data_IF_730414860160
#
_entry.id   IF_730414860160
#
_cell.length_a   1.000
_cell.length_b   1.000
_cell.length_c   1.000
_cell.angle_alpha   90.00
_cell.angle_beta   90.00
_cell.angle_gamma   90.00
#
_symmetry.space_group_name_H-M   'P 1'
#
loop_
_entity.id
_entity.type
_entity.pdbx_description
1 polymer ?
#
# COMPACT_ATOMS: atom_id res chain seq x y z
N UNK A 1 7.86 59.58 34.96
CA UNK A 1 6.73 59.71 33.93
C UNK A 1 6.37 58.37 33.74
N UNK A 2 5.26 58.14 34.91
CA UNK A 2 4.85 56.25 34.61
C UNK A 2 3.68 56.46 33.49
N UNK A 3 3.80 55.72 31.95
CA UNK A 3 3.46 55.46 30.71
C UNK A 3 2.21 54.54 31.57
N UNK A 4 1.24 54.68 32.32
CA UNK A 4 0.28 53.36 32.58
C UNK A 4 -0.05 52.66 31.20
N UNK A 5 0.18 51.59 31.13
CA UNK A 5 -0.37 50.61 29.62
C UNK A 5 -1.22 49.36 30.00
N UNK A 6 -2.38 49.80 30.84
CA UNK A 6 -3.28 48.58 30.08
C UNK A 6 -3.69 48.27 29.30
N UNK A 7 -3.22 48.68 28.12
CA UNK A 7 -3.93 48.21 27.21
C UNK A 7 -2.92 47.05 26.00
N UNK A 8 -2.03 47.06 26.35
CA UNK A 8 -0.62 45.92 25.78
C UNK A 8 -1.42 44.43 25.51
N UNK A 9 -2.49 44.18 26.73
CA UNK A 9 -2.99 42.84 26.77
C UNK A 9 -3.46 42.45 25.52
N UNK A 10 -4.64 43.57 25.06
CA UNK A 10 -5.74 43.21 24.47
C UNK A 10 -5.79 42.67 22.57
N UNK A 11 -4.53 43.46 22.24
CA UNK A 11 -4.18 43.15 20.53
C UNK A 11 -3.08 41.93 20.29
N UNK A 12 -2.72 41.23 21.54
CA UNK A 12 -1.90 40.04 21.20
C UNK A 12 -2.57 38.84 20.93
N UNK A 13 -4.01 38.62 22.08
CA UNK A 13 -4.92 37.64 22.04
C UNK A 13 -5.50 37.57 21.02
N UNK A 14 -5.84 39.26 20.14
CA UNK A 14 -6.81 38.69 18.80
C UNK A 14 -6.33 38.25 17.39
N UNK A 15 -5.20 38.50 17.61
CA UNK A 15 -4.05 38.19 16.18
C UNK A 15 -3.22 36.60 16.40
N UNK A 16 -3.89 35.85 17.79
CA UNK A 16 -3.28 34.22 17.86
C UNK A 16 -4.88 33.49 17.62
N UNK A 17 -5.84 34.60 17.31
CA UNK A 17 -7.32 33.42 17.28
C UNK A 17 -7.77 33.39 16.27
N UNK A 18 -7.26 34.41 14.84
CA UNK A 18 -7.05 34.67 13.64
C UNK A 18 -6.30 33.83 12.56
N UNK A 19 -5.10 32.56 13.42
CA UNK A 19 -4.31 31.81 13.12
C UNK A 19 -4.61 30.37 12.60
N UNK A 20 -6.22 30.32 13.86
CA UNK A 20 -6.60 28.88 13.58
C UNK A 20 -7.72 29.02 12.62
N UNK A 21 -7.42 29.70 11.50
CA UNK A 21 -7.75 29.44 10.38
C UNK A 21 -7.88 28.20 9.94
N UNK A 22 -9.10 27.07 9.96
CA UNK A 22 -9.41 26.31 9.27
C UNK A 22 -8.47 25.88 7.89
N UNK A 23 -7.32 24.97 8.01
CA UNK A 23 -6.86 24.27 7.24
C UNK A 23 -7.91 23.66 6.55
N UNK A 24 -8.90 24.24 5.77
CA UNK A 24 -9.59 23.26 4.87
C UNK A 24 -8.64 22.50 3.91
N UNK A 25 -8.50 21.36 5.16
CA UNK A 25 -8.40 19.67 4.34
C UNK A 25 -9.59 19.82 3.15
N UNK A 26 -9.11 20.26 1.87
CA UNK A 26 -9.45 20.46 0.95
C UNK A 26 -9.68 18.47 1.13
N UNK A 27 -10.84 17.97 1.12
CA UNK A 27 -11.75 16.46 0.84
C UNK A 27 -10.47 16.09 -0.75
N UNK A 28 -9.53 15.65 -0.72
CA UNK A 28 -9.17 15.14 -2.45
C UNK A 28 -10.24 14.71 -2.99
N UNK A 29 -11.30 15.23 -3.32
CA UNK A 29 -12.72 15.14 -4.63
C UNK A 29 -11.83 13.74 -4.77
N UNK A 30 -12.70 12.61 -4.56
CA UNK A 30 -12.45 11.56 -5.10
C UNK A 30 -12.93 11.80 -6.19
N UNK A 31 -11.88 12.33 -7.23
CA UNK A 31 -12.32 12.81 -8.71
C UNK A 31 -12.49 11.72 -9.01
N UNK A 32 -14.00 11.80 -9.46
CA UNK A 32 -14.84 10.28 -9.93
C UNK A 32 -13.87 9.73 -10.85
N UNK A 33 -14.17 8.05 -10.39
CA UNK A 33 -13.14 7.32 -11.00
C UNK A 33 -13.31 7.53 -12.76
N UNK A 34 -11.91 8.21 -13.07
CA UNK A 34 -12.45 8.28 -15.00
C UNK A 34 -11.95 6.86 -15.42
N UNK A 35 -12.89 6.28 -15.90
CA UNK A 35 -12.98 4.83 -16.24
C UNK A 35 -12.08 4.63 -16.96
N UNK A 36 -10.86 5.04 -17.31
CA UNK A 36 -9.76 5.43 -17.92
C UNK A 36 -8.80 4.48 -17.08
N UNK A 37 -8.43 5.03 -15.77
CA UNK A 37 -7.97 4.67 -15.22
C UNK A 37 -8.06 3.33 -15.08
N UNK A 38 -9.28 2.94 -14.42
CA UNK A 38 -9.73 1.82 -13.98
C UNK A 38 -9.72 0.08 -14.85
N UNK A 39 -9.45 0.76 -16.51
CA UNK A 39 -8.97 -0.30 -17.50
C UNK A 39 -7.77 -0.12 -17.51
N UNK A 40 -6.76 0.54 -17.02
CA UNK A 40 -5.04 0.19 -16.59
C UNK A 40 -4.95 -0.34 -16.07
N UNK A 41 -5.75 -1.43 -14.95
CA UNK A 41 -5.43 -1.94 -14.08
C UNK A 41 -5.94 -3.19 -14.39
N UNK A 42 -6.98 -3.50 -15.54
CA UNK A 42 -7.56 -4.51 -15.81
C UNK A 42 -6.63 -5.87 -16.20
N UNK A 43 -6.82 -6.49 -14.99
CA UNK A 43 -5.79 -7.94 -15.26
C UNK A 43 -4.86 -7.87 -14.71
N UNK A 44 -4.29 -7.02 -14.16
CA UNK A 44 -3.10 -6.99 -12.91
C UNK A 44 -3.27 -7.62 -11.33
N UNK A 45 -3.38 -9.03 -11.49
CA UNK A 45 -3.54 -9.82 -10.27
C UNK A 45 -2.24 -11.31 -9.76
N UNK A 46 -2.75 -11.26 -8.76
CA UNK A 46 -2.08 -12.78 -8.48
C UNK A 46 -2.63 -13.50 -8.61
N UNK A 47 -1.56 -14.42 -9.38
CA UNK A 47 -1.70 -15.86 -9.61
C UNK A 47 -2.12 -16.90 -9.52
N UNK A 48 -1.41 -16.83 -7.59
CA UNK A 48 -1.04 -18.18 -7.13
C UNK A 48 -2.52 -18.45 -6.21
N UNK A 49 -2.65 -19.37 -6.22
CA UNK A 49 -3.88 -20.47 -5.18
C UNK A 49 -3.47 -20.85 -4.12
N UNK A 50 -2.61 -19.70 -2.99
CA UNK A 50 -2.02 -20.38 -2.01
C UNK A 50 -3.22 -20.57 -0.94
N UNK A 51 -3.33 -21.50 -0.36
CA UNK A 51 -4.50 -21.52 0.94
C UNK A 51 -3.79 -21.73 2.64
N UNK A 52 -2.54 -22.46 2.22
CA UNK A 52 -1.33 -22.73 3.21
C UNK A 52 -0.42 -23.11 2.62
N UNK A 53 1.01 -22.50 3.35
CA UNK A 53 2.13 -22.33 3.48
C UNK A 53 3.20 -22.35 5.06
N UNK A 54 3.92 -23.14 5.27
CA UNK A 54 4.60 -23.15 6.54
C UNK A 54 5.36 -22.35 6.38
N UNK A 55 5.98 -21.38 7.71
CA UNK A 55 6.86 -20.80 8.42
C UNK A 55 8.33 -20.71 8.43
N UNK A 56 8.80 -19.90 7.47
CA UNK A 56 10.26 -20.21 6.73
C UNK A 56 10.43 -20.82 5.00
N UNK A 57 9.14 -21.00 4.55
CA UNK A 57 9.10 -21.66 3.69
C UNK A 57 9.29 -20.66 2.94
N UNK A 58 10.05 -21.01 1.10
CA UNK A 58 9.91 -20.34 -0.09
C UNK A 58 9.47 -21.18 -0.87
N UNK A 59 8.46 -19.87 -1.60
CA UNK A 59 7.63 -20.30 -2.46
C UNK A 59 7.75 -19.54 -3.57
N UNK A 60 7.26 -19.96 -5.09
CA UNK A 60 7.05 -19.39 -5.74
C UNK A 60 5.64 -18.58 -6.49
N UNK A 61 6.08 -17.27 -5.93
CA UNK A 61 5.01 -15.93 -6.52
C UNK A 61 4.90 -15.65 -7.78
N UNK A 62 3.41 -15.57 -8.40
CA UNK A 62 3.44 -15.27 -10.03
C UNK A 62 2.13 -14.10 -10.01
N UNK A 63 2.58 -13.23 -10.92
CA UNK A 63 1.96 -12.08 -10.99
C UNK A 63 1.41 -12.28 -12.90
N UNK A 64 0.24 -11.83 -13.04
CA UNK A 64 -0.16 -11.74 -14.41
C UNK A 64 -0.77 -10.31 -14.66
N UNK A 65 -0.68 -9.60 -15.60
CA UNK A 65 -0.82 -8.30 -16.17
C UNK A 65 -2.30 -8.15 -16.92
N UNK A 66 -2.87 -9.65 -17.69
CA UNK A 66 -4.10 -9.40 -18.58
C UNK A 66 -3.83 -8.67 -19.98
N UNK A 67 -4.43 -7.65 -19.80
CA UNK A 67 -4.45 -6.44 -20.56
C UNK A 67 -4.43 -4.82 -19.61
N UNK A 68 -3.71 -5.17 -18.72
CA UNK A 68 -3.22 -3.88 -17.96
C UNK A 68 -2.22 -3.55 -18.63
N UNK A 69 -2.07 -2.07 -18.05
CA UNK A 69 -1.14 -1.29 -19.09
C UNK A 69 0.39 -1.43 -17.73
N UNK A 70 0.24 -2.25 -16.63
CA UNK A 70 1.43 -1.89 -15.87
C UNK A 70 2.41 -3.09 -16.43
N UNK A 71 3.61 -2.53 -16.72
CA UNK A 71 5.05 -3.03 -17.35
C UNK A 71 5.78 -3.78 -16.51
N UNK A 72 5.44 -3.41 -15.03
CA UNK A 72 6.41 -4.30 -14.12
C UNK A 72 5.72 -4.24 -13.03
N UNK A 73 6.06 -5.50 -11.87
CA UNK A 73 5.98 -5.30 -10.48
C UNK A 73 6.82 -4.86 -9.64
N UNK A 74 6.77 -3.82 -8.73
CA UNK A 74 7.76 -2.86 -7.84
C UNK A 74 8.07 -4.12 -6.42
N UNK A 75 6.81 -4.71 -5.78
CA UNK A 75 7.30 -5.34 -4.54
C UNK A 75 6.32 -6.27 -4.63
N UNK A 76 6.84 -7.28 -3.37
CA UNK A 76 5.79 -7.92 -3.12
C UNK A 76 5.56 -7.60 -0.80
N UNK A 77 4.61 -7.35 -0.54
CA UNK A 77 4.44 -7.22 1.01
C UNK A 77 3.33 -8.17 1.77
N UNK A 78 3.85 -8.41 2.75
CA UNK A 78 3.19 -9.17 3.55
C UNK A 78 2.28 -8.48 5.10
N UNK A 79 0.78 -8.72 4.92
CA UNK A 79 0.26 -8.36 6.11
C UNK A 79 -0.19 -9.07 6.68
N UNK A 80 -0.57 -8.98 8.01
CA UNK A 80 -0.80 -9.83 9.35
C UNK A 80 -2.93 -9.67 8.96
N UNK A 81 -3.48 -10.33 9.74
CA UNK A 81 -4.99 -10.42 9.67
C UNK A 81 -5.57 -8.66 9.56
N UNK A 82 -6.53 -8.86 8.72
CA UNK A 82 -7.56 -7.62 8.41
C UNK A 82 -6.81 -6.57 7.74
N UNK A 83 -5.36 -6.91 7.41
CA UNK A 83 -5.00 -5.93 6.05
C UNK A 83 -4.55 -4.22 7.24
N UNK A 84 -4.49 -5.03 8.56
CA UNK A 84 -4.16 -3.33 9.48
C UNK A 84 -2.77 -3.84 10.08
N UNK A 85 -1.99 -4.71 9.64
CA UNK A 85 -0.73 -4.44 10.06
C UNK A 85 0.48 -5.13 9.48
N UNK A 86 0.94 -4.22 8.14
CA UNK A 86 1.91 -4.77 8.03
C UNK A 86 3.25 -5.34 8.71
N UNK A 87 3.73 -6.41 8.11
CA UNK A 87 4.79 -7.34 8.63
C UNK A 87 6.29 -6.77 8.22
N UNK A 88 5.90 -7.54 6.81
CA UNK A 88 7.49 -6.73 6.03
C UNK A 88 7.60 -6.89 4.83
N UNK A 89 8.14 -5.95 3.70
CA UNK A 89 8.03 -6.31 2.90
C UNK A 89 8.98 -7.86 1.87
N UNK A 90 8.43 -8.74 1.96
CA UNK A 90 9.16 -9.81 1.28
C UNK A 90 10.13 -9.72 0.17
N UNK A 91 9.68 -8.86 -0.75
CA UNK A 91 10.61 -8.74 -2.23
C UNK A 91 10.31 -7.56 -2.91
N UNK A 92 11.12 -6.45 -3.38
CA UNK A 92 11.48 -5.57 -3.92
C UNK A 92 12.10 -5.78 -5.34
N UNK A 93 11.77 -5.09 -5.76
CA UNK A 93 12.83 -5.20 -7.61
C UNK A 93 11.97 -4.50 -8.37
N UNK A 94 12.26 -4.83 -9.88
CA UNK A 94 11.76 -4.00 -10.94
C UNK A 94 11.78 -5.30 -12.03
N UNK A 95 10.43 -6.48 -11.92
CA UNK A 95 10.44 -7.63 -12.48
C UNK A 95 9.58 -6.86 -14.22
N UNK A 96 9.76 -6.81 -15.07
CA UNK A 96 9.12 -6.15 -16.42
C UNK A 96 8.82 -7.33 -17.31
N UNK A 97 7.56 -7.41 -17.48
CA UNK A 97 6.66 -7.75 -18.45
C UNK A 97 7.11 -7.62 -19.94
N UNK A 98 8.69 -8.35 -20.10
CA UNK A 98 9.24 -8.60 -21.27
C UNK A 98 8.80 -9.16 -22.57
N UNK A 99 7.36 -8.85 -23.13
CA UNK A 99 6.17 -9.36 -23.80
C UNK A 99 6.03 -10.53 -23.16
N UNK A 100 6.02 -10.88 -22.13
CA UNK A 100 5.16 -11.88 -21.08
C UNK A 100 3.95 -11.43 -20.60
N UNK A 101 2.98 -11.95 -20.64
CA UNK A 101 1.55 -11.93 -19.55
C UNK A 101 2.16 -12.35 -18.18
N UNK A 102 2.96 -12.90 -17.64
CA UNK A 102 2.93 -13.68 -16.43
C UNK A 102 4.75 -13.30 -16.00
N UNK A 103 4.89 -13.12 -14.38
CA UNK A 103 5.91 -12.86 -14.10
C UNK A 103 5.62 -14.13 -13.12
N UNK A 104 7.32 -14.05 -12.14
CA UNK A 104 7.21 -15.12 -10.94
C UNK A 104 8.70 -14.78 -10.13
N UNK A 105 8.39 -14.99 -9.02
CA UNK A 105 9.79 -14.87 -8.02
C UNK A 105 9.26 -16.01 -7.08
N UNK A 106 10.91 -16.00 -6.72
CA UNK A 106 10.56 -16.57 -5.46
C UNK A 106 10.89 -16.07 -3.87
N UNK A 107 10.13 -16.24 -2.97
CA UNK A 107 9.73 -15.56 -1.78
C UNK A 107 9.80 -16.49 -0.64
N UNK A 108 10.44 -15.96 0.16
CA UNK A 108 10.66 -16.54 1.81
C UNK A 108 9.29 -16.13 2.58
N UNK A 109 8.42 -17.17 3.35
CA UNK A 109 7.39 -16.94 3.65
C UNK A 109 7.65 -16.82 5.43
N UNK A 110 7.74 -15.83 6.14
CA UNK A 110 8.24 -15.91 7.43
C UNK A 110 7.68 -14.82 8.25
N UNK A 111 6.87 -15.06 9.39
CA UNK A 111 5.79 -14.23 9.75
C UNK A 111 6.93 -13.58 10.77
N UNK A 112 6.91 -12.27 11.29
CA UNK A 112 8.01 -11.53 12.31
C UNK A 112 7.97 -12.72 13.77
N UNK A 113 8.76 -12.81 14.31
CA UNK A 113 9.47 -13.69 15.43
C UNK A 113 7.89 -12.42 16.97
N UNK A 114 7.82 -13.62 17.25
CA UNK A 114 6.28 -13.83 18.57
C UNK A 114 5.25 -13.74 17.82
N UNK A 115 4.91 -14.10 16.95
CA UNK A 115 3.68 -13.99 16.16
C UNK A 115 2.77 -15.30 16.19
N UNK A 116 2.03 -15.50 16.77
CA UNK A 116 1.23 -16.69 17.16
C UNK A 116 0.92 -17.33 16.02
N UNK A 117 1.94 -18.83 15.92
CA UNK A 117 0.89 -19.62 15.00
C UNK A 117 0.05 -20.85 15.31
N UNK A 118 -0.92 -21.30 14.45
CA UNK A 118 -0.95 -20.55 12.81
C UNK A 118 -1.58 -18.84 12.78
N UNK A 119 -1.25 -18.42 11.80
CA UNK A 119 -1.41 -16.99 11.76
C UNK A 119 -2.52 -16.84 10.12
N UNK A 120 -3.10 -15.94 9.72
CA UNK A 120 -3.47 -15.56 8.59
C UNK A 120 -2.72 -14.36 7.83
N UNK A 121 -2.26 -14.18 7.40
CA UNK A 121 -1.76 -13.54 6.27
C UNK A 121 -2.30 -13.15 5.05
N UNK A 122 -1.81 -11.91 4.33
CA UNK A 122 -2.44 -11.41 3.05
C UNK A 122 -1.35 -11.41 2.42
N UNK A 123 -0.79 -11.25 1.01
CA UNK A 123 0.17 -10.43 0.46
C UNK A 123 -0.25 -9.04 -0.58
N UNK A 124 0.12 -8.05 -0.69
CA UNK A 124 -0.14 -7.13 -1.63
C UNK A 124 1.17 -6.49 -2.45
N UNK A 125 0.97 -6.05 -3.93
CA UNK A 125 1.64 -5.86 -4.92
C UNK A 125 1.53 -4.68 -5.50
N UNK A 126 2.18 -4.21 -5.75
CA UNK A 126 2.27 -2.65 -6.92
C UNK A 126 2.66 -2.99 -7.83
N UNK A 127 1.71 -2.89 -8.81
CA UNK A 127 2.20 -2.36 -10.55
C UNK A 127 2.34 -1.54 -10.78
N UNK A 128 3.62 -1.26 -11.43
CA UNK A 128 3.52 -0.09 -12.17
C UNK A 128 3.69 0.17 -13.59
N UNK A 129 3.57 1.62 -14.33
CA UNK A 129 3.64 1.68 -15.68
C UNK A 129 4.87 2.83 -15.85
N UNK A 130 5.66 3.30 -17.39
CA UNK A 130 6.38 3.83 -17.24
C UNK A 130 5.64 5.20 -17.29
N UNK A 131 4.28 5.12 -17.63
CA UNK A 131 3.78 6.76 -17.50
C UNK A 131 3.23 6.68 -15.87
N UNK A 132 3.30 6.39 -14.96
CA UNK A 132 2.82 7.07 -13.87
C UNK A 132 1.80 5.81 -12.98
N UNK A 133 0.91 5.36 -13.46
CA UNK A 133 -0.54 5.02 -12.83
C UNK A 133 0.01 3.82 -12.35
N UNK A 134 -0.32 3.61 -11.10
CA UNK A 134 0.31 2.43 -10.15
C UNK A 134 -1.18 1.47 -9.91
N UNK A 135 -0.94 0.16 -10.02
CA UNK A 135 -2.39 -0.59 -9.14
C UNK A 135 -1.88 -1.23 -8.40
N UNK A 136 -3.19 -1.28 -7.39
CA UNK A 136 -2.55 -2.78 -6.28
C UNK A 136 -3.03 -3.91 -6.72
N UNK A 137 -2.70 -5.05 -6.13
CA UNK A 137 -3.63 -6.37 -6.26
C UNK A 137 -3.43 -7.05 -4.81
N UNK A 138 -4.04 -7.97 -4.46
CA UNK A 138 -4.50 -8.87 -2.99
C UNK A 138 -4.59 -9.71 -3.02
N UNK A 139 -3.39 -10.82 -2.32
CA UNK A 139 -4.10 -11.95 -2.12
C UNK A 139 -5.39 -12.07 -1.34
N UNK A 140 -5.90 -13.44 -1.69
CA UNK A 140 -7.45 -13.90 -0.29
C UNK A 140 -6.28 -14.12 0.74
N UNK A 141 -6.49 -14.45 2.07
CA UNK A 141 -6.15 -14.63 3.13
C UNK A 141 -5.79 -15.99 2.93
N UNK A 142 -4.58 -16.22 3.61
CA UNK A 142 -4.15 -17.53 3.80
C UNK A 142 -3.33 -18.04 4.92
N UNK A 143 -3.53 -19.17 5.41
CA UNK A 143 -2.57 -19.67 6.55
C UNK A 143 -0.71 -19.75 6.73
N UNK A 144 -0.46 -19.75 7.58
CA UNK A 144 0.81 -19.60 8.04
C UNK A 144 0.64 -20.80 8.58
N UNK A 145 1.68 -21.75 8.81
CA UNK A 145 1.25 -22.89 9.75
C UNK A 145 2.89 -22.67 10.23
N UNK A 146 2.88 -24.04 11.49
CA UNK A 146 4.44 -23.97 11.85
C UNK A 146 5.61 -24.37 10.68
#
# INVERSE_FOLDING_TARGET
MVFSSKYISLFVVLVLVTLLGSVSTEKISRRGGNDSFKNMCNGFNFVNKITQVKNGQIIKVKWSKGESKMDRVANCEMFGEGNKKFYKELWTGNLKFDNTKELSSLIKMEVPEGTQLPTYVLLRTWGVSDKGPQCTTVTKKFKIVP
#
